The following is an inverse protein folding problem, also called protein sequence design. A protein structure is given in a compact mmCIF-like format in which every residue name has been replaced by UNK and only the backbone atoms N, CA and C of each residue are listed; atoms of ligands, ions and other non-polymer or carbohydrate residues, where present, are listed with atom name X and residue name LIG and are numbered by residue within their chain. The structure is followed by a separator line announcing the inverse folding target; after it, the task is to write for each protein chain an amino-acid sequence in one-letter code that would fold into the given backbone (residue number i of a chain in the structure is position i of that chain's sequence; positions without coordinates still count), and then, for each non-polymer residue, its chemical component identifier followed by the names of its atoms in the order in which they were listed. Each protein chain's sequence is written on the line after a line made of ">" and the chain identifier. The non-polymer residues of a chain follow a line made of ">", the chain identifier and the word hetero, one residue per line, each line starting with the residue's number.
data_IF_068903448271
#
_entry.id   IF_068903448271
#
_cell.length_a   1.000
_cell.length_b   1.000
_cell.length_c   1.000
_cell.angle_alpha   90.00
_cell.angle_beta   90.00
_cell.angle_gamma   90.00
#
_symmetry.space_group_name_H-M   'P 1'
#
loop_
_entity.id
_entity.type
_entity.pdbx_description
1 polymer ?
#
# COMPACT_ATOMS: atom_id res chain seq x y z
N UNK A 1 27.48 -37.52 -73.53
CA UNK A 1 26.39 -38.17 -73.72
C UNK A 1 25.55 -39.27 -73.25
N UNK A 2 25.55 -39.16 -71.64
CA UNK A 2 24.88 -40.53 -71.01
C UNK A 2 24.39 -39.69 -69.93
N UNK A 3 22.84 -39.40 -69.93
CA UNK A 3 22.21 -39.26 -68.81
C UNK A 3 21.78 -40.41 -67.84
N UNK A 4 22.33 -39.91 -66.46
CA UNK A 4 21.75 -40.91 -65.44
C UNK A 4 20.58 -40.72 -64.88
N UNK A 5 19.46 -40.92 -65.35
CA UNK A 5 18.12 -40.86 -64.56
C UNK A 5 18.52 -41.47 -63.22
N UNK A 6 17.62 -41.29 -61.98
CA UNK A 6 17.55 -41.90 -60.49
C UNK A 6 17.00 -42.88 -60.32
N UNK A 7 17.10 -43.87 -59.48
CA UNK A 7 17.15 -45.13 -58.80
C UNK A 7 15.57 -44.58 -58.26
N UNK A 8 14.55 -45.48 -58.59
CA UNK A 8 13.67 -44.85 -57.61
C UNK A 8 13.52 -45.89 -55.63
N UNK A 9 12.83 -45.09 -55.14
CA UNK A 9 12.67 -45.44 -53.83
C UNK A 9 11.43 -46.60 -53.67
N UNK A 10 11.85 -47.78 -52.82
CA UNK A 10 10.54 -48.21 -52.58
C UNK A 10 9.53 -47.08 -51.81
N UNK A 11 8.11 -46.98 -51.97
CA UNK A 11 7.32 -46.62 -50.92
C UNK A 11 6.98 -47.34 -49.67
N UNK A 12 7.30 -47.24 -48.39
CA UNK A 12 6.89 -48.21 -47.15
C UNK A 12 6.11 -47.42 -47.09
N UNK A 13 4.47 -47.89 -47.11
CA UNK A 13 3.08 -47.34 -46.61
C UNK A 13 3.02 -47.61 -45.48
N UNK A 14 3.82 -47.18 -44.43
CA UNK A 14 3.45 -46.65 -42.93
C UNK A 14 1.72 -46.45 -42.78
N UNK A 15 1.25 -47.03 -42.09
CA UNK A 15 -0.56 -47.14 -41.69
C UNK A 15 -0.10 -46.07 -40.52
N UNK A 16 -0.97 -45.22 -40.04
CA UNK A 16 -1.21 -44.08 -39.21
C UNK A 16 -1.38 -44.87 -37.73
N UNK A 17 -0.74 -44.43 -36.90
CA UNK A 17 -0.81 -45.24 -34.97
C UNK A 17 -1.95 -44.16 -35.04
N UNK A 18 -2.44 -45.08 -34.08
CA UNK A 18 -3.68 -44.86 -33.41
C UNK A 18 -3.65 -43.67 -32.23
N UNK A 19 -4.13 -42.36 -32.58
CA UNK A 19 -4.43 -41.59 -31.43
C UNK A 19 -4.74 -42.21 -30.30
N UNK A 20 -4.38 -42.56 -29.60
CA UNK A 20 -4.63 -43.27 -27.85
C UNK A 20 -4.60 -41.34 -27.10
N UNK A 21 -6.09 -41.12 -27.03
CA UNK A 21 -6.41 -39.92 -26.41
C UNK A 21 -6.64 -40.47 -24.86
N UNK A 22 -5.03 -40.57 -24.80
CA UNK A 22 -4.93 -40.51 -22.89
C UNK A 22 -5.33 -39.53 -22.26
N UNK A 23 -6.34 -40.05 -21.79
CA UNK A 23 -7.23 -39.31 -20.57
C UNK A 23 -6.17 -39.07 -19.27
N UNK A 24 -6.90 -37.77 -19.00
CA UNK A 24 -5.67 -37.46 -17.25
C UNK A 24 -6.35 -38.13 -16.46
N UNK A 25 -5.85 -39.49 -15.76
CA UNK A 25 -6.10 -39.93 -14.34
C UNK A 25 -6.42 -39.24 -13.13
N UNK A 26 -8.00 -38.80 -13.21
CA UNK A 26 -8.22 -38.04 -12.33
C UNK A 26 -8.20 -38.88 -11.23
N UNK A 27 -6.61 -38.72 -10.47
CA UNK A 27 -6.37 -38.98 -9.11
C UNK A 27 -7.58 -38.48 -8.14
N UNK A 28 -8.85 -39.00 -8.14
CA UNK A 28 -9.35 -38.91 -6.75
C UNK A 28 -8.82 -39.08 -5.51
N UNK A 29 -8.53 -37.87 -4.71
CA UNK A 29 -8.21 -37.87 -3.70
C UNK A 29 -9.45 -37.97 -2.87
N UNK A 30 -9.25 -38.85 -2.55
CA UNK A 30 -10.32 -39.55 -0.52
C UNK A 30 -10.16 -38.83 0.34
N UNK A 31 -10.60 -37.44 0.45
CA UNK A 31 -10.58 -36.84 1.76
C UNK A 31 -11.92 -37.74 2.40
N UNK A 32 -11.37 -38.69 3.52
CA UNK A 32 -11.98 -39.40 4.91
C UNK A 32 -12.25 -38.45 5.46
N UNK A 33 -13.96 -37.70 5.52
CA UNK A 33 -14.70 -36.87 6.06
C UNK A 33 -15.09 -37.61 7.09
N UNK A 34 -14.24 -37.12 8.75
CA UNK A 34 -14.74 -37.85 10.20
C UNK A 34 -15.86 -36.69 10.56
N UNK A 35 -16.97 -37.78 11.09
CA UNK A 35 -18.06 -37.21 11.72
C UNK A 35 -18.03 -36.39 12.51
N UNK A 36 -17.98 -34.50 12.29
CA UNK A 36 -18.16 -33.38 13.28
C UNK A 36 -19.40 -33.75 14.03
N UNK A 37 -19.15 -34.52 15.30
CA UNK A 37 -20.42 -34.55 16.20
C UNK A 37 -20.81 -33.06 17.12
N UNK A 38 -22.05 -32.48 16.98
CA UNK A 38 -22.18 -31.14 17.20
C UNK A 38 -22.20 -30.78 18.78
N UNK A 39 -21.54 -30.12 18.98
CA UNK A 39 -20.63 -29.30 20.28
C UNK A 39 -22.01 -28.47 20.67
N UNK A 40 -23.22 -28.64 21.48
CA UNK A 40 -23.87 -27.89 21.94
C UNK A 40 -23.42 -27.18 23.55
N UNK A 41 -23.42 -26.03 23.37
CA UNK A 41 -22.56 -25.04 24.18
C UNK A 41 -23.13 -23.65 23.88
N UNK A 42 -23.03 -22.91 25.61
CA UNK A 42 -24.55 -22.09 26.13
C UNK A 42 -24.65 -20.80 25.38
N UNK A 43 -25.50 -20.43 25.27
CA UNK A 43 -26.70 -19.09 25.52
C UNK A 43 -25.42 -18.05 26.00
N UNK A 44 -24.81 -17.07 25.75
CA UNK A 44 -24.09 -15.90 26.14
C UNK A 44 -24.88 -14.57 25.89
N UNK A 45 -25.27 -14.39 27.08
CA UNK A 45 -26.29 -12.66 27.37
C UNK A 45 -25.23 -11.85 26.72
N UNK A 46 -26.02 -10.72 25.76
CA UNK A 46 -25.22 -9.93 25.54
C UNK A 46 -24.31 -8.70 26.97
N UNK A 47 -22.89 -8.24 26.15
CA UNK A 47 -22.42 -7.77 27.02
C UNK A 47 -23.03 -6.31 27.19
N UNK A 48 -23.01 -5.87 29.03
CA UNK A 48 -23.12 -4.86 29.50
C UNK A 48 -22.33 -3.69 29.04
N UNK A 49 -22.79 -2.82 28.16
CA UNK A 49 -21.97 -1.54 27.39
C UNK A 49 -21.84 -0.11 28.59
N UNK A 50 -20.53 -0.73 29.15
CA UNK A 50 -20.32 0.44 29.77
C UNK A 50 -19.83 1.85 29.12
N UNK A 51 -21.01 2.81 29.37
CA UNK A 51 -20.65 3.96 28.68
C UNK A 51 -19.48 4.74 28.81
N UNK A 52 -18.43 4.96 28.17
CA UNK A 52 -17.38 6.07 28.61
C UNK A 52 -17.52 7.19 28.29
N UNK A 53 -18.21 7.77 29.14
CA UNK A 53 -18.37 9.32 28.76
C UNK A 53 -16.81 9.74 28.73
N UNK A 54 -16.84 10.39 27.71
CA UNK A 54 -15.52 10.89 27.11
C UNK A 54 -16.02 12.65 27.76
N UNK A 55 -15.32 12.75 28.86
CA UNK A 55 -15.05 14.88 29.17
C UNK A 55 -14.37 15.61 28.40
N UNK A 56 -14.17 16.14 27.58
CA UNK A 56 -13.75 16.73 26.88
C UNK A 56 -13.91 18.05 27.65
N UNK A 57 -12.61 18.10 28.55
CA UNK A 57 -12.57 19.36 29.55
C UNK A 57 -11.56 20.52 28.27
N UNK A 58 -11.86 21.29 27.88
CA UNK A 58 -11.05 22.28 27.43
C UNK A 58 -10.88 23.42 28.79
N UNK A 59 -9.18 23.50 28.68
CA UNK A 59 -8.63 23.73 29.32
C UNK A 59 -9.45 25.38 29.68
N UNK A 60 -9.73 26.34 31.08
CA UNK A 60 -9.92 27.37 31.78
C UNK A 60 -8.83 28.14 31.34
N UNK A 61 -8.79 28.70 30.65
CA UNK A 61 -7.64 30.08 30.84
C UNK A 61 -8.04 30.71 31.81
N UNK A 62 -7.21 30.59 32.85
CA UNK A 62 -7.70 31.05 34.36
C UNK A 62 -7.05 32.65 34.21
N UNK A 63 -7.13 34.02 33.59
CA UNK A 63 -6.72 35.24 33.61
C UNK A 63 -6.11 35.63 35.12
N UNK A 64 -4.99 35.08 35.72
CA UNK A 64 -4.34 35.74 36.61
C UNK A 64 -3.95 37.26 36.38
N UNK A 65 -5.10 37.96 37.42
CA UNK A 65 -5.09 38.97 37.71
C UNK A 65 -4.27 39.30 38.59
N UNK A 66 -2.62 39.60 38.32
CA UNK A 66 -2.03 40.31 39.84
C UNK A 66 -2.10 41.53 39.35
N UNK A 67 -2.13 42.66 40.66
CA UNK A 67 -2.28 43.74 40.65
C UNK A 67 -0.74 44.14 41.16
N UNK A 68 -0.37 45.31 40.21
CA UNK A 68 1.03 45.93 40.45
C UNK A 68 1.12 47.44 40.37
N UNK A 69 0.89 47.74 41.30
CA UNK A 69 0.77 49.63 41.44
C UNK A 69 2.54 49.44 41.24
N UNK A 70 2.87 50.98 40.25
CA UNK A 70 3.72 51.83 40.81
C UNK A 70 3.57 52.89 39.46
N UNK A 71 3.09 54.14 40.11
CA UNK A 71 3.50 55.15 39.99
C UNK A 71 4.33 55.28 38.75
N UNK A 72 4.51 56.04 37.56
CA UNK A 72 5.15 56.59 36.70
C UNK A 72 4.43 57.68 35.51
N UNK A 73 4.34 58.67 36.70
CA UNK A 73 3.65 60.18 35.75
C UNK A 73 4.05 61.02 34.27
N UNK A 74 4.26 60.13 33.19
CA UNK A 74 4.42 60.77 32.03
C UNK A 74 3.62 61.82 31.49
N UNK A 75 3.87 62.83 31.74
CA UNK A 75 3.07 64.09 31.44
C UNK A 75 3.10 64.06 29.79
N UNK A 76 2.01 63.21 29.12
CA UNK A 76 1.51 63.67 27.66
C UNK A 76 0.95 64.82 27.44
N UNK A 77 1.59 65.51 26.44
CA UNK A 77 1.13 66.81 25.42
C UNK A 77 -0.50 66.91 25.14
N UNK A 78 -0.93 68.04 25.38
CA UNK A 78 -2.39 67.96 25.23
C UNK A 78 -2.90 67.70 23.88
N UNK A 79 -2.63 66.99 23.01
CA UNK A 79 -2.83 67.33 21.22
C UNK A 79 -3.46 66.02 20.78
N UNK A 80 -3.34 65.01 21.69
CA UNK A 80 -3.89 63.57 21.12
C UNK A 80 -5.55 63.27 21.53
N UNK A 81 -5.75 64.31 22.12
CA UNK A 81 -7.67 64.26 23.06
C UNK A 81 -8.68 63.89 21.84
N UNK A 82 -8.65 63.96 20.67
CA UNK A 82 -9.18 64.35 19.74
C UNK A 82 -9.73 62.51 18.74
N UNK A 83 -8.91 61.77 19.04
CA UNK A 83 -8.88 60.44 18.00
C UNK A 83 -8.84 59.22 19.17
N UNK A 84 -9.55 60.04 20.18
CA UNK A 84 -10.34 58.35 21.51
C UNK A 84 -11.83 58.53 21.76
N UNK A 85 -12.20 59.57 20.83
CA UNK A 85 -13.87 59.44 21.08
C UNK A 85 -14.75 58.65 19.61
N UNK A 86 -14.18 57.87 19.48
CA UNK A 86 -14.91 57.11 18.29
C UNK A 86 -14.65 55.36 18.49
N UNK A 87 -14.64 55.35 19.82
CA UNK A 87 -14.51 53.82 20.10
C UNK A 87 -15.84 52.95 21.38
N UNK A 88 -16.95 54.06 20.58
CA UNK A 88 -18.47 53.49 22.17
C UNK A 88 -19.39 53.17 21.34
N UNK A 89 -19.41 52.72 19.88
CA UNK A 89 -20.40 52.02 19.24
C UNK A 89 -20.04 50.70 18.25
N UNK A 90 -20.20 49.69 18.64
CA UNK A 90 -20.32 48.60 18.16
C UNK A 90 -19.96 46.72 19.21
N UNK A 91 -20.59 47.19 19.90
CA UNK A 91 -20.65 45.74 20.99
C UNK A 91 -21.80 45.22 20.27
N UNK A 92 -21.13 44.44 19.03
CA UNK A 92 -22.20 43.56 18.38
C UNK A 92 -22.52 41.74 19.18
N UNK A 93 -23.30 41.87 19.64
CA UNK A 93 -23.52 40.28 20.17
C UNK A 93 -22.62 39.08 19.60
N UNK A 94 -21.95 39.00 20.46
CA UNK A 94 -20.83 37.65 20.23
C UNK A 94 -22.12 36.81 20.20
N UNK A 95 -22.51 35.87 19.01
CA UNK A 95 -23.77 35.03 18.52
C UNK A 95 -22.69 33.66 19.06
N UNK A 96 -22.77 33.11 20.23
CA UNK A 96 -22.27 32.24 20.44
C UNK A 96 -22.74 31.05 19.45
N UNK A 97 -22.03 31.15 18.40
CA UNK A 97 -22.21 30.09 17.69
C UNK A 97 -22.00 28.45 18.24
N UNK A 98 -23.44 28.22 18.75
CA UNK A 98 -23.56 27.09 19.69
C UNK A 98 -22.61 26.16 18.31
N UNK A 99 -21.97 25.44 18.93
CA UNK A 99 -21.32 24.35 18.42
C UNK A 99 -22.87 22.74 17.91
N UNK A 100 -23.16 22.71 16.53
CA UNK A 100 -24.42 22.07 16.26
C UNK A 100 -24.01 20.53 16.77
N UNK A 101 -24.79 20.65 17.93
CA UNK A 101 -25.17 19.43 18.77
C UNK A 101 -24.55 18.33 17.45
N UNK A 102 -24.13 17.03 17.81
CA UNK A 102 -24.13 15.51 17.25
C UNK A 102 -25.95 15.64 16.48
N UNK A 103 -25.63 14.94 15.32
CA UNK A 103 -25.90 14.06 14.68
C UNK A 103 -25.84 13.07 15.15
N UNK A 104 -26.09 12.52 16.16
CA UNK A 104 -26.38 10.98 16.20
C UNK A 104 -26.62 9.91 14.71
N UNK A 105 -25.61 8.94 14.00
CA UNK A 105 -25.28 8.00 14.54
C UNK A 105 -25.15 7.22 13.60
N UNK A 106 -26.44 7.17 12.59
CA UNK A 106 -26.30 5.91 11.46
C UNK A 106 -26.24 6.52 10.00
N UNK A 107 -25.60 7.78 9.75
CA UNK A 107 -25.64 8.30 8.03
C UNK A 107 -24.26 8.31 7.98
N UNK A 108 -23.52 8.58 8.88
CA UNK A 108 -21.96 8.26 9.06
C UNK A 108 -21.32 6.70 8.47
N UNK A 109 -22.12 6.23 8.99
CA UNK A 109 -21.69 4.68 9.11
C UNK A 109 -22.16 4.06 7.63
N UNK A 110 -23.32 4.43 7.29
CA UNK A 110 -23.50 3.86 5.67
C UNK A 110 -22.84 4.83 4.96
N UNK A 111 -22.36 5.94 5.07
CA UNK A 111 -21.38 6.78 3.82
C UNK A 111 -19.90 5.94 4.68
N UNK A 112 -19.43 5.73 5.39
CA UNK A 112 -18.41 5.06 4.68
C UNK A 112 -18.14 4.15 4.49
N UNK A 113 -19.49 3.22 4.60
CA UNK A 113 -19.36 1.81 3.75
C UNK A 113 -19.80 2.48 2.08
N UNK A 114 -20.12 3.19 1.65
CA UNK A 114 -20.25 3.78 0.39
C UNK A 114 -19.02 4.25 -0.15
N UNK A 115 -18.57 4.97 0.36
CA UNK A 115 -16.65 5.15 0.04
C UNK A 115 -15.92 4.34 0.35
N UNK A 116 -16.35 3.05 1.24
CA UNK A 116 -15.49 2.05 1.02
C UNK A 116 -15.83 0.61 -0.81
N UNK A 117 -16.97 1.20 -0.87
CA UNK A 117 -17.44 0.49 -1.84
C UNK A 117 -17.54 0.91 -3.38
N UNK A 118 -16.88 2.60 -3.18
CA UNK A 118 -16.57 3.43 -4.21
C UNK A 118 -15.04 2.95 -4.75
N UNK A 119 -14.28 2.79 -3.47
CA UNK A 119 -12.49 2.52 -3.40
C UNK A 119 -12.45 1.27 -4.23
N UNK A 120 -13.56 0.36 -3.70
CA UNK A 120 -13.33 -1.09 -4.03
C UNK A 120 -13.50 -0.97 -5.58
N UNK A 121 -14.59 -0.92 -6.15
CA UNK A 121 -14.94 -0.37 -7.46
C UNK A 121 -13.78 0.48 -8.57
N UNK A 122 -12.37 1.36 -7.88
CA UNK A 122 -11.59 1.86 -8.48
C UNK A 122 -10.61 0.73 -8.52
N UNK A 123 -10.26 0.47 -7.04
CA UNK A 123 -9.05 -0.66 -7.24
C UNK A 123 -9.66 -1.61 -8.22
N UNK A 124 -10.64 -2.16 -8.28
CA UNK A 124 -11.27 -3.63 -9.42
C UNK A 124 -10.45 -2.49 -10.74
N UNK A 125 -11.14 -1.37 -11.61
CA UNK A 125 -10.88 -0.37 -12.46
C UNK A 125 -9.45 -0.43 -12.76
N UNK A 126 -8.20 -0.27 -11.67
CA UNK A 126 -7.32 0.07 -11.87
C UNK A 126 -6.30 -1.42 -12.44
N UNK A 127 -7.03 -2.72 -11.67
CA UNK A 127 -6.87 -4.06 -12.07
C UNK A 127 -6.98 -4.58 -13.35
N UNK A 128 -8.33 -4.07 -13.69
CA UNK A 128 -8.57 -4.14 -15.42
C UNK A 128 -7.83 -3.69 -16.36
N UNK A 129 -7.01 -2.27 -16.20
CA UNK A 129 -6.53 -1.52 -16.98
C UNK A 129 -4.79 -2.45 -16.75
N UNK A 130 -4.67 -2.78 -15.45
CA UNK A 130 -3.39 -3.71 -15.63
C UNK A 130 -3.77 -4.78 -16.56
N UNK A 131 -4.95 -5.66 -16.44
CA UNK A 131 -4.97 -7.25 -17.48
C UNK A 131 -5.81 -6.67 -18.34
N UNK A 132 -5.89 -5.69 -18.97
CA UNK A 132 -6.34 -5.63 -20.57
C UNK A 132 -4.74 -5.55 -21.02
N UNK A 133 -3.73 -4.33 -20.34
CA UNK A 133 -2.60 -4.01 -20.67
C UNK A 133 -1.66 -5.71 -20.94
N UNK A 134 -1.82 -6.07 -19.91
CA UNK A 134 -1.12 -7.43 -20.20
C UNK A 134 -2.16 -8.27 -21.49
N UNK A 135 -3.04 -8.47 -21.58
CA UNK A 135 -3.87 -8.81 -22.65
C UNK A 135 -3.19 -8.76 -24.13
N UNK A 136 -2.53 -7.07 -24.24
CA UNK A 136 -2.52 -6.52 -25.03
C UNK A 136 -0.67 -6.63 -25.22
N UNK A 137 -0.22 -7.31 -24.53
CA UNK A 137 1.31 -7.98 -24.33
C UNK A 137 2.05 -6.88 -24.24
N UNK A 138 1.49 -5.84 -23.18
CA UNK A 138 2.02 -4.68 -22.69
C UNK A 138 2.47 -4.59 -21.11
N UNK A 139 3.68 -5.10 -20.31
CA UNK A 139 4.56 -5.48 -20.81
C UNK A 139 4.77 -6.67 -21.92
N UNK A 140 5.43 -7.56 -22.73
CA UNK A 140 6.19 -7.92 -23.40
C UNK A 140 6.32 -9.71 -22.57
N UNK A 141 6.36 -9.39 -21.38
CA UNK A 141 6.69 -10.43 -20.58
C UNK A 141 5.91 -10.82 -19.49
N UNK A 142 4.14 -10.37 -20.03
CA UNK A 142 3.00 -10.19 -19.23
C UNK A 142 2.51 -11.76 -19.55
N UNK A 143 2.29 -12.31 -18.22
CA UNK A 143 1.51 -13.79 -18.17
C UNK A 143 0.57 -13.76 -19.21
N UNK A 144 -0.14 -13.58 -20.37
CA UNK A 144 -1.34 -13.82 -21.01
C UNK A 144 -2.19 -15.22 -20.39
N UNK A 145 -1.21 -16.52 -20.79
CA UNK A 145 -1.68 -17.64 -20.70
C UNK A 145 -1.64 -18.43 -19.35
N UNK A 146 -3.02 -18.95 -19.05
CA UNK A 146 -3.52 -19.86 -17.80
C UNK A 146 -3.32 -19.31 -16.71
N UNK A 147 -3.86 -17.98 -16.42
CA UNK A 147 -4.14 -17.70 -14.87
C UNK A 147 -5.57 -18.50 -14.60
N UNK A 148 -5.60 -19.11 -13.85
CA UNK A 148 -6.82 -20.32 -13.28
C UNK A 148 -7.73 -18.73 -13.08
N UNK A 149 -9.08 -19.31 -12.47
CA UNK A 149 -9.87 -18.54 -12.01
C UNK A 149 -9.89 -18.68 -10.34
N UNK A 150 -8.75 -19.52 -10.09
CA UNK A 150 -8.38 -19.30 -8.42
C UNK A 150 -7.24 -18.50 -8.35
N UNK A 151 -6.53 -18.17 -9.26
CA UNK A 151 -5.07 -17.08 -9.11
C UNK A 151 -5.90 -15.54 -9.21
N UNK A 152 -6.67 -15.48 -10.46
CA UNK A 152 -7.70 -14.84 -10.21
C UNK A 152 -8.40 -14.16 -9.26
N UNK A 153 -8.84 -14.99 -8.51
CA UNK A 153 -9.63 -14.98 -7.35
C UNK A 153 -8.42 -14.39 -6.20
N UNK A 154 -7.39 -14.86 -6.46
CA UNK A 154 -6.40 -14.85 -4.89
C UNK A 154 -6.00 -13.22 -5.57
N UNK A 155 -5.67 -12.70 -6.73
CA UNK A 155 -5.29 -11.49 -7.20
C UNK A 155 -6.08 -10.43 -6.74
N UNK A 156 -7.59 -10.82 -6.95
CA UNK A 156 -8.63 -9.36 -7.22
C UNK A 156 -8.44 -9.54 -5.14
N UNK A 157 -8.69 -11.15 -4.45
CA UNK A 157 -8.48 -10.96 -2.90
C UNK A 157 -7.83 -10.39 -2.26
N UNK A 158 -6.16 -9.98 -2.90
CA UNK A 158 -5.30 -9.32 -2.38
C UNK A 158 -5.30 -7.76 -2.89
N UNK A 159 -5.36 -7.46 -3.69
CA UNK A 159 -5.60 -6.23 -4.45
C UNK A 159 -6.90 -5.49 -3.42
N UNK A 160 -8.37 -5.97 -3.02
CA UNK A 160 -8.67 -5.74 -2.38
C UNK A 160 -8.68 -5.41 -0.70
N UNK A 161 -7.63 -6.64 -0.18
CA UNK A 161 -7.25 -6.21 1.47
C UNK A 161 -6.17 -5.79 1.58
N UNK A 162 -5.12 -5.23 0.62
CA UNK A 162 -3.91 -4.21 1.01
C UNK A 162 -4.17 -2.88 0.25
N UNK A 163 -5.27 -3.18 -0.59
CA UNK A 163 -6.15 -1.68 -1.43
C UNK A 163 -7.24 -1.09 -0.14
N UNK A 164 -8.15 -2.02 0.63
CA UNK A 164 -8.57 -1.37 1.49
C UNK A 164 -7.52 -0.92 3.26
N UNK A 165 -6.79 -1.61 3.31
CA UNK A 165 -5.55 -0.89 4.33
C UNK A 165 -5.11 -0.22 3.97
N UNK A 166 -4.35 0.47 2.90
CA UNK A 166 -4.22 1.66 1.95
C UNK A 166 -5.29 2.68 2.18
N UNK A 167 -6.44 1.94 1.79
CA UNK A 167 -7.75 3.29 1.85
C UNK A 167 -7.49 3.70 3.43
N UNK A 168 -7.61 3.18 4.17
CA UNK A 168 -7.75 3.23 5.77
C UNK A 168 -6.41 4.44 6.00
N UNK A 169 -5.48 3.58 5.82
CA UNK A 169 -3.82 4.77 6.06
C UNK A 169 -4.23 6.07 5.52
N UNK A 170 -4.33 6.31 4.27
CA UNK A 170 -4.82 7.76 3.33
C UNK A 170 -5.46 8.08 3.83
N UNK A 171 -7.28 7.68 4.90
CA UNK A 171 -7.51 8.25 5.21
C UNK A 171 -8.94 8.48 4.27
N UNK A 172 -9.03 7.20 3.34
CA UNK A 172 -10.05 7.82 2.00
C UNK A 172 -11.44 7.57 2.55
N UNK A 173 -11.82 6.46 3.52
CA UNK A 173 -13.16 6.66 4.11
C UNK A 173 -13.57 7.72 5.03
N UNK A 174 -12.38 9.08 5.37
CA UNK A 174 -13.20 9.85 5.70
C UNK A 174 -13.60 10.92 4.58
N UNK A 175 -15.10 11.58 5.03
CA UNK A 175 -15.55 12.48 4.41
C UNK A 175 -14.97 13.82 3.80
N UNK A 176 -13.87 14.20 4.51
CA UNK A 176 -13.12 15.04 4.08
C UNK A 176 -12.53 14.80 2.96
N UNK A 177 -11.93 13.63 2.96
CA UNK A 177 -10.75 13.21 1.81
C UNK A 177 -11.32 12.47 0.96
N UNK A 178 -12.42 11.61 0.99
CA UNK A 178 -13.42 11.47 0.23
C UNK A 178 -14.05 12.16 -0.85
N UNK A 179 -14.34 13.15 -0.25
CA UNK A 179 -14.73 14.60 -0.91
C UNK A 179 -13.64 15.63 -1.33
N UNK A 180 -12.54 15.60 -0.99
CA UNK A 180 -11.11 16.39 -1.65
C UNK A 180 -10.78 15.26 -3.01
N UNK A 181 -10.95 14.23 -2.70
CA UNK A 181 -10.23 13.46 -3.99
C UNK A 181 -11.80 13.17 -5.48
N UNK A 182 -12.73 12.72 -5.06
CA UNK A 182 -14.18 13.05 -5.75
C UNK A 182 -14.55 14.02 -6.31
N UNK A 183 -14.19 15.32 -6.11
CA UNK A 183 -14.49 16.48 -7.04
C UNK A 183 -14.00 16.63 -8.10
N UNK A 184 -14.85 16.73 -8.72
CA UNK A 184 -15.38 17.00 -10.19
C UNK A 184 -13.67 17.96 -10.77
N UNK A 185 -13.12 18.84 -9.93
CA UNK A 185 -11.97 19.26 -10.30
C UNK A 185 -10.88 18.71 -10.42
N UNK A 186 -11.03 17.36 -9.60
CA UNK A 186 -9.96 17.07 -8.65
C UNK A 186 -9.79 15.25 -9.78
N UNK A 187 -10.63 15.14 -10.40
CA UNK A 187 -10.52 13.70 -11.23
C UNK A 187 -9.14 13.47 -12.16
N UNK A 188 -8.44 14.01 -12.45
CA UNK A 188 -7.09 13.85 -12.74
C UNK A 188 -6.39 12.74 -12.10
N UNK A 189 -6.81 12.68 -10.89
CA UNK A 189 -6.18 11.81 -9.85
C UNK A 189 -6.37 10.53 -10.33
N UNK A 190 -8.16 10.03 -10.73
CA UNK A 190 -8.61 8.72 -11.11
C UNK A 190 -7.48 8.56 -12.60
N UNK A 191 -7.93 9.23 -13.59
CA UNK A 191 -7.47 9.25 -14.85
C UNK A 191 -5.74 8.82 -14.88
N UNK A 192 -5.11 9.91 -13.89
CA UNK A 192 -3.20 9.11 -13.56
C UNK A 192 -3.53 7.55 -13.24
N UNK A 193 -4.59 7.44 -11.95
CA UNK A 193 -4.33 6.15 -11.49
C UNK A 193 -4.52 5.02 -12.08
N UNK A 194 -5.76 4.98 -13.32
CA UNK A 194 -6.30 4.44 -14.20
C UNK A 194 -4.94 4.02 -15.40
N UNK A 195 -4.65 5.45 -15.71
CA UNK A 195 -3.57 5.65 -17.29
C UNK A 195 -2.11 4.87 -16.43
N UNK A 196 -1.87 4.32 -15.18
CA UNK A 196 -0.70 4.49 -14.80
C UNK A 196 -0.32 2.86 -14.91
N UNK A 197 -0.91 2.05 -14.73
CA UNK A 197 -1.08 0.58 -15.64
C UNK A 197 -0.27 0.57 -16.83
N UNK A 198 -0.74 0.79 -17.87
CA UNK A 198 -0.43 1.02 -19.22
C UNK A 198 0.41 1.66 -19.70
N UNK A 199 0.83 2.86 -18.97
CA UNK A 199 1.73 3.80 -18.95
C UNK A 199 3.53 3.22 -18.45
N UNK A 200 3.30 2.57 -17.22
CA UNK A 200 3.94 1.34 -16.42
C UNK A 200 4.91 0.70 -17.56
N UNK A 201 3.71 -0.36 -17.96
CA UNK A 201 3.86 -1.64 -18.68
C UNK A 201 4.31 -1.29 -20.07
N UNK A 202 4.05 0.12 -20.51
CA UNK A 202 4.71 0.81 -21.78
C UNK A 202 6.60 1.12 -21.61
N UNK A 203 6.62 1.74 -20.60
CA UNK A 203 7.64 2.26 -20.35
C UNK A 203 9.20 0.75 -20.18
N UNK A 204 8.23 0.05 -19.62
CA UNK A 204 8.85 -1.45 -19.41
C UNK A 204 9.90 -1.67 -20.59
N UNK A 205 9.47 -1.29 -21.93
CA UNK A 205 9.73 -2.10 -23.50
C UNK A 205 11.33 -1.16 -23.63
N UNK A 206 11.45 -0.34 -22.70
CA UNK A 206 12.69 0.52 -23.14
C UNK A 206 13.93 -0.52 -22.44
N UNK A 207 15.18 -0.65 -23.32
CA UNK A 207 15.95 -1.27 -23.07
C UNK A 207 16.79 -1.46 -22.25
N UNK A 208 16.72 -0.16 -21.39
CA UNK A 208 17.77 -0.16 -20.39
C UNK A 208 16.43 -0.28 -18.79
N UNK A 209 15.46 -0.12 -18.73
CA UNK A 209 14.25 -0.59 -18.47
C UNK A 209 14.17 -2.28 -18.01
N UNK A 210 14.82 -3.23 -18.78
CA UNK A 210 14.83 -4.79 -18.78
C UNK A 210 15.81 -5.05 -18.27
N UNK A 211 16.66 -4.63 -17.44
CA UNK A 211 17.45 -5.43 -15.89
C UNK A 211 17.07 -5.20 -14.92
N UNK A 212 16.99 -6.48 -14.34
CA UNK A 212 16.39 -6.72 -12.80
C UNK A 212 17.46 -6.21 -12.29
N UNK A 213 16.50 -5.45 -11.22
CA UNK A 213 17.38 -4.76 -10.00
C UNK A 213 18.27 -5.65 -9.37
N UNK A 214 18.53 -6.50 -9.59
CA UNK A 214 19.41 -7.59 -8.89
C UNK A 214 20.40 -7.76 -9.71
N UNK A 215 20.45 -7.28 -10.91
CA UNK A 215 21.88 -7.37 -11.96
C UNK A 215 22.54 -6.56 -12.03
N UNK A 216 22.66 -5.62 -11.10
CA UNK A 216 23.40 -4.29 -10.77
C UNK A 216 24.72 -4.25 -11.64
N UNK A 217 25.55 -5.79 -11.95
CA UNK A 217 26.82 -5.76 -12.70
C UNK A 217 26.56 -5.04 -14.49
N UNK A 218 24.93 -5.55 -14.65
CA UNK A 218 24.84 -5.07 -15.91
C UNK A 218 24.21 -3.68 -16.52
N UNK A 219 24.49 -3.15 -15.47
CA UNK A 219 23.90 -1.34 -15.83
C UNK A 219 24.59 -0.72 -16.44
N UNK A 220 23.98 -0.30 -18.03
CA UNK A 220 24.76 1.03 -18.09
C UNK A 220 24.44 2.35 -17.57
N UNK A 221 25.31 3.25 -18.41
CA UNK A 221 25.33 4.46 -17.22
C UNK A 221 24.28 5.25 -17.25
N UNK A 222 23.33 4.72 -18.29
CA UNK A 222 21.74 5.53 -18.51
C UNK A 222 20.91 4.85 -17.69
N UNK A 223 21.33 3.58 -17.06
CA UNK A 223 19.96 3.18 -16.34
C UNK A 223 20.53 3.58 -14.89
N UNK A 224 21.78 3.68 -14.39
CA UNK A 224 22.21 4.77 -13.20
C UNK A 224 21.87 5.96 -12.80
N UNK A 225 21.65 6.95 -14.28
CA UNK A 225 21.53 8.59 -14.28
C UNK A 225 19.54 8.41 -14.11
N UNK A 226 18.81 6.95 -14.77
CA UNK A 226 17.32 6.87 -14.02
C UNK A 226 16.66 6.67 -13.07
N UNK A 227 17.62 5.98 -12.17
CA UNK A 227 17.38 5.30 -10.58
C UNK A 227 17.55 6.44 -9.79
N UNK A 228 18.94 7.30 -10.49
CA UNK A 228 19.00 8.62 -9.19
C UNK A 228 17.98 9.32 -9.25
N UNK A 229 17.13 9.92 -10.46
CA UNK A 229 16.36 10.90 -10.70
C UNK A 229 15.30 10.39 -10.17
N UNK A 230 14.37 8.94 -10.26
CA UNK A 230 13.48 8.64 -9.88
C UNK A 230 13.82 8.79 -8.15
N UNK A 231 14.57 8.04 -7.85
CA UNK A 231 14.87 8.15 -6.50
C UNK A 231 14.65 9.75 -6.13
N UNK A 232 15.39 10.38 -6.40
CA UNK A 232 15.36 11.96 -6.01
C UNK A 232 13.94 12.43 -5.80
N UNK A 233 13.04 12.20 -7.03
CA UNK A 233 11.57 12.54 -6.98
C UNK A 233 11.23 11.62 -6.09
N UNK A 234 11.26 10.58 -5.63
CA UNK A 234 10.63 9.91 -4.65
C UNK A 234 10.48 10.24 -3.21
N UNK A 235 12.30 10.06 -3.36
CA UNK A 235 12.85 11.23 -1.65
C UNK A 235 12.22 12.74 -1.56
N UNK A 236 11.78 13.32 -2.78
CA UNK A 236 11.34 15.00 -2.67
C UNK A 236 9.76 14.37 -2.44
N UNK A 237 9.36 13.59 -2.79
CA UNK A 237 8.13 13.39 -2.49
C UNK A 237 7.84 13.03 -0.85
N UNK A 238 8.50 12.27 -0.47
CA UNK A 238 8.38 11.61 0.84
C UNK A 238 8.43 12.87 1.62
N UNK A 239 10.15 13.56 1.69
CA UNK A 239 10.14 14.86 2.59
C UNK A 239 9.28 15.91 2.21
N UNK A 240 8.42 15.78 1.43
CA UNK A 240 7.40 17.04 1.11
C UNK A 240 6.10 16.65 2.26
N UNK A 241 5.39 15.24 1.98
CA UNK A 241 4.79 14.74 2.90
C UNK A 241 5.35 14.52 4.34
N UNK A 242 6.31 14.37 4.88
CA UNK A 242 6.98 14.18 5.86
C UNK A 242 6.52 16.43 6.56
N UNK A 243 6.82 16.59 5.79
CA UNK A 243 6.68 18.17 5.78
C UNK A 243 5.17 18.90 6.14
N UNK A 244 4.58 18.62 5.29
CA UNK A 244 2.66 18.54 5.09
C UNK A 244 2.50 17.86 6.45
N UNK A 245 2.79 16.74 6.54
CA UNK A 245 2.94 16.24 8.26
C UNK A 245 3.01 17.19 9.57
N UNK A 246 4.14 17.65 9.68
CA UNK A 246 4.98 18.42 10.84
C UNK A 246 4.12 19.69 10.73
N UNK A 247 3.92 20.04 9.83
CA UNK A 247 3.06 21.81 9.29
C UNK A 247 1.70 21.60 9.69
N UNK A 248 0.85 20.63 9.32
CA UNK A 248 -0.52 20.54 9.61
C UNK A 248 -1.45 19.30 10.98
N UNK A 249 -0.32 18.52 11.32
CA UNK A 249 -1.00 17.87 12.50
C UNK A 249 -0.15 18.56 13.63
N UNK A 250 -0.98 17.91 15.17
CA UNK A 250 -0.57 18.46 16.25
C UNK A 250 0.55 17.37 17.01
N UNK A 251 1.81 17.23 17.47
CA UNK A 251 2.33 16.64 18.07
C UNK A 251 1.93 15.21 18.17
N UNK A 252 1.08 14.89 18.70
CA UNK A 252 0.26 13.50 18.78
C UNK A 252 -0.53 12.79 17.28
N UNK A 253 -0.75 13.89 16.65
CA UNK A 253 -1.24 12.98 15.38
C UNK A 253 0.02 12.89 14.29
N UNK A 254 0.97 13.56 14.57
CA UNK A 254 2.50 13.46 13.93
C UNK A 254 3.01 12.43 14.29
N UNK A 255 2.94 12.02 15.86
CA UNK A 255 3.61 10.50 16.28
C UNK A 255 2.63 9.58 15.62
N UNK A 256 1.64 9.80 15.60
CA UNK A 256 0.32 8.49 15.12
C UNK A 256 0.82 8.33 13.22
N UNK A 257 1.05 9.71 12.83
CA UNK A 257 1.00 9.51 11.41
C UNK A 257 2.17 8.69 10.93
N UNK A 258 3.52 9.58 11.67
CA UNK A 258 4.64 8.26 11.37
C UNK A 258 4.94 7.50 11.85
N UNK A 259 4.38 6.69 13.43
CA UNK A 259 4.70 5.35 13.93
C UNK A 259 4.00 4.57 13.13
N UNK A 260 2.88 5.09 12.74
CA UNK A 260 2.14 3.78 11.87
C UNK A 260 2.30 3.39 10.44
N UNK A 261 3.59 4.16 9.84
CA UNK A 261 4.03 4.37 8.85
C UNK A 261 5.09 3.36 8.88
N UNK A 262 6.23 3.92 9.60
CA UNK A 262 7.51 3.35 9.74
C UNK A 262 6.82 1.75 10.37
N UNK A 263 6.11 1.61 11.41
CA UNK A 263 5.93 0.51 11.39
C UNK A 263 5.42 -0.33 10.77
N UNK A 264 4.77 -0.21 9.57
CA UNK A 264 4.47 -1.14 8.36
C UNK A 264 6.05 -1.55 7.76
N UNK A 265 6.44 -0.56 7.43
CA UNK A 265 7.75 -0.47 6.58
C UNK A 265 8.83 -1.31 7.48
N UNK A 266 8.67 -1.32 8.46
CA UNK A 266 9.93 -2.25 9.56
C UNK A 266 9.43 -3.43 9.42
N UNK A 267 8.35 -3.87 9.73
CA UNK A 267 7.25 -5.32 9.47
C UNK A 267 8.32 -5.61 8.15
N UNK A 268 7.98 -5.32 7.26
CA UNK A 268 8.31 -5.72 6.04
C UNK A 268 9.75 -5.92 5.73
N UNK A 269 10.56 -4.62 6.11
CA UNK A 269 12.06 -4.67 6.11
C UNK A 269 12.39 -5.96 6.66
N UNK A 270 12.01 -6.40 8.46
CA UNK A 270 12.19 -7.41 8.88
C UNK A 270 11.64 -8.67 8.37
N UNK A 271 10.79 -8.54 7.81
CA UNK A 271 10.19 -10.17 7.29
C UNK A 271 11.24 -10.12 5.79
N UNK A 272 11.50 -9.41 5.49
CA UNK A 272 12.69 -9.69 4.03
C UNK A 272 13.67 -9.79 4.24
N UNK A 273 14.65 -9.29 5.18
CA UNK A 273 15.59 -9.59 5.76
C UNK A 273 15.92 -11.51 6.78
N UNK A 274 14.34 -11.70 7.27
CA UNK A 274 14.09 -12.81 7.44
C UNK A 274 14.50 -13.83 6.57
N UNK A 275 13.60 -13.38 5.18
CA UNK A 275 13.58 -14.22 4.23
C UNK A 275 15.32 -14.38 3.45
N UNK A 276 15.44 -13.17 3.80
CA UNK A 276 16.95 -13.11 2.83
C UNK A 276 18.01 -14.19 3.16
N UNK A 277 17.84 -14.20 4.95
CA UNK A 277 18.65 -15.08 5.53
C UNK A 277 18.68 -16.75 5.26
N UNK A 278 17.13 -16.95 5.29
CA UNK A 278 16.71 -18.56 5.26
C UNK A 278 16.65 -18.98 3.98
N UNK A 279 16.63 -17.90 2.60
CA UNK A 279 16.58 -18.36 1.19
C UNK A 279 18.16 -19.26 0.85
N UNK A 280 18.19 -19.95 0.30
CA UNK A 280 19.34 -20.50 -0.18
C UNK A 280 19.83 -20.51 -1.18
N UNK A 281 18.98 -19.29 -1.77
CA UNK A 281 19.26 -18.67 -2.88
C UNK A 281 19.20 -16.95 -2.55
N UNK A 282 20.47 -16.82 -2.53
CA UNK A 282 20.68 -14.84 -1.88
C UNK A 282 19.67 -14.28 -2.75
N UNK A 283 18.91 -14.28 -3.62
CA UNK A 283 18.38 -13.45 -4.51
C UNK A 283 16.76 -13.45 -3.78
N UNK A 284 16.46 -12.46 -2.92
CA UNK A 284 15.45 -11.76 -2.91
C UNK A 284 14.73 -10.83 -3.48
N UNK A 285 14.11 -10.90 -4.41
CA UNK A 285 13.33 -9.98 -5.43
C UNK A 285 11.92 -9.66 -4.37
N UNK A 286 12.23 -8.09 -4.30
CA UNK A 286 11.12 -7.17 -3.93
C UNK A 286 10.19 -6.98 -5.12
N UNK A 287 8.84 -7.43 -4.64
CA UNK A 287 7.41 -7.46 -6.20
C UNK A 287 7.18 -5.97 -5.64
N UNK A 288 7.45 -4.69 -7.56
CA UNK A 288 7.14 -3.55 -7.16
C UNK A 288 5.98 -3.26 -6.80
N UNK A 289 4.74 -3.74 -6.96
CA UNK A 289 3.80 -3.80 -6.01
C UNK A 289 3.75 -3.31 -4.91
N UNK A 290 4.44 -3.85 -4.34
CA UNK A 290 4.90 -3.32 -2.40
C UNK A 290 5.57 -2.38 -2.55
N UNK A 291 6.80 -1.85 -3.67
CA UNK A 291 7.19 -0.14 -3.37
C UNK A 291 5.92 0.45 -3.48
N UNK A 292 5.09 0.46 -4.71
CA UNK A 292 3.57 1.03 -4.73
C UNK A 292 3.14 1.11 -3.57
N UNK A 293 2.59 0.96 -3.25
CA UNK A 293 1.94 0.53 -1.89
C UNK A 293 2.29 0.94 -0.82
N UNK A 294 3.54 0.94 -0.71
CA UNK A 294 4.34 1.64 0.43
C UNK A 294 4.93 2.92 0.07
N UNK A 295 5.52 3.66 -0.99
CA UNK A 295 4.71 5.24 -1.31
C UNK A 295 3.92 5.50 -1.24
N UNK A 296 2.48 5.27 -1.54
CA UNK A 296 1.04 5.24 -1.46
C UNK A 296 1.00 5.44 0.09
N UNK A 297 1.46 5.04 1.53
CA UNK A 297 0.88 5.24 2.76
C UNK A 297 1.12 5.90 3.15
N UNK A 298 2.21 7.14 2.08
CA UNK A 298 2.53 8.49 2.66
C UNK A 298 1.22 9.37 2.01
N UNK A 299 0.47 9.23 1.09
CA UNK A 299 -0.34 10.13 0.42
C UNK A 299 -1.61 10.14 1.17
N UNK A 300 -1.54 10.94 2.07
CA UNK A 300 -3.04 11.43 3.43
C UNK A 300 -3.48 12.59 3.08
N UNK A 301 -2.89 13.50 2.32
CA UNK A 301 -2.86 15.01 2.61
C UNK A 301 -4.18 15.47 1.87
N UNK A 302 -4.74 16.26 1.51
CA UNK A 302 -5.68 17.05 0.25
C UNK A 302 -5.07 17.81 0.03
N UNK A 303 -3.93 17.23 -1.11
CA UNK A 303 -3.30 18.21 -1.68
C UNK A 303 -2.80 17.81 -3.12
N UNK A 304 -2.69 18.50 -4.18
CA UNK A 304 -2.25 17.74 -5.27
C UNK A 304 -1.51 16.50 -5.70
N UNK A 305 -0.35 17.26 -5.08
CA UNK A 305 0.90 16.28 -4.73
C UNK A 305 0.66 15.23 -4.33
N UNK A 306 -0.28 15.07 -3.54
CA UNK A 306 -0.78 13.79 -2.39
C UNK A 306 -0.96 13.27 -3.48
N UNK A 307 -2.35 13.66 -4.07
CA UNK A 307 -3.44 12.94 -4.93
C UNK A 307 -3.04 11.79 -6.25
N UNK A 308 -2.22 13.01 -6.36
CA UNK A 308 -0.91 12.26 -7.35
C UNK A 308 -0.28 11.11 -7.05
N UNK A 309 0.86 11.28 -5.80
CA UNK A 309 1.19 10.30 -5.47
C UNK A 309 0.31 9.14 -5.03
N UNK A 310 -0.73 9.64 -4.70
CA UNK A 310 -1.50 8.39 -4.54
C UNK A 310 -2.27 7.62 -6.15
N UNK A 311 -2.06 8.54 -6.75
CA UNK A 311 -2.57 7.58 -8.06
C UNK A 311 -1.60 6.72 -8.82
N UNK A 312 -0.40 7.42 -9.11
CA UNK A 312 0.67 6.73 -9.81
C UNK A 312 0.93 5.30 -8.64
N UNK A 313 1.02 5.77 -7.12
CA UNK A 313 1.80 4.62 -6.05
C UNK A 313 0.66 3.49 -6.49
N UNK A 314 -0.33 3.93 -6.28
CA UNK A 314 -1.58 2.49 -6.48
C UNK A 314 -1.28 2.28 -7.92
N UNK A 315 -1.80 3.01 -8.46
CA UNK A 315 -1.91 2.48 -10.30
C UNK A 315 0.13 0.98 -10.26
N UNK A 316 1.15 1.61 -10.05
CA UNK A 316 1.99 1.26 -9.86
C UNK A 316 2.07 -0.15 -8.63
N UNK A 317 1.14 -0.14 -8.23
CA UNK A 317 0.18 -1.33 -7.19
C UNK A 317 -0.81 -1.95 -7.81
N UNK A 318 -1.07 -1.15 -8.63
CA UNK A 318 -2.47 -2.37 -9.51
C UNK A 318 -1.95 -3.12 -10.82
N UNK A 319 -0.86 -2.46 -11.35
CA UNK A 319 -0.21 -3.38 -12.59
C UNK A 319 0.47 -4.10 -11.99
N UNK A 320 1.29 -4.70 -10.82
CA UNK A 320 2.22 -5.38 -10.54
C UNK A 320 1.44 -6.62 -10.02
N UNK A 321 0.36 -6.68 -9.72
CA UNK A 321 -0.87 -7.37 -8.95
C UNK A 321 -1.95 -7.88 -10.50
N UNK A 322 -2.25 -7.06 -11.36
CA UNK A 322 -2.77 -7.19 -12.82
C UNK A 322 -2.01 -8.07 -13.26
N UNK A 323 -0.57 -7.84 -13.97
CA UNK A 323 0.47 -7.90 -14.67
C UNK A 323 0.85 -9.48 -13.99
N UNK A 324 1.67 -9.45 -13.22
CA UNK A 324 2.45 -10.49 -12.68
C UNK A 324 1.78 -11.31 -11.63
N UNK A 325 0.48 -11.00 -11.32
CA UNK A 325 -0.57 -12.01 -10.12
C UNK A 325 0.29 -11.29 -8.31
N UNK A 326 -0.60 -11.50 -8.00
CA UNK A 326 -0.09 -11.93 -6.55
C UNK A 326 0.70 -12.58 -6.26
N UNK A 327 2.56 -12.67 -5.94
CA UNK A 327 3.03 -13.55 -5.43
C UNK A 327 3.37 -13.04 -4.18
N UNK A 328 4.25 -13.70 -3.10
CA UNK A 328 4.37 -13.67 -2.34
C UNK A 328 6.01 -12.42 -2.48
N UNK A 329 5.73 -11.49 -1.04
CA UNK A 329 6.37 -10.18 -1.48
C UNK A 329 7.70 -10.08 -1.75
N UNK A 330 8.45 -11.24 -0.66
CA UNK A 330 10.04 -11.77 -1.25
C UNK A 330 9.51 -13.60 -1.92
N UNK A 331 10.38 -13.63 -2.76
CA UNK A 331 10.18 -15.06 -3.64
C UNK A 331 11.69 -15.49 -3.77
N UNK A 332 11.87 -16.69 -3.68
CA UNK A 332 13.17 -17.41 -3.93
C UNK A 332 13.39 -17.48 -5.53
N UNK A 333 14.55 -16.57 -5.83
CA UNK A 333 15.29 -16.52 -7.22
C UNK A 333 14.88 -16.70 -8.06
N UNK A 334 13.69 -17.04 -8.32
CA UNK A 334 13.10 -18.28 -9.66
C UNK A 334 12.16 -17.22 -10.50
N UNK A 335 12.08 -15.82 -10.65
CA UNK A 335 10.91 -15.68 -11.33
C UNK A 335 10.87 -15.36 -13.01
N UNK A 336 12.35 -15.23 -13.64
CA UNK A 336 12.96 -14.96 -14.48
C UNK A 336 13.11 -16.63 -14.81
N UNK A 337 14.36 -17.76 -14.51
CA UNK A 337 13.85 -18.66 -14.26
C UNK A 337 12.99 -20.00 -15.44
N UNK A 338 11.82 -19.43 -15.12
CA UNK A 338 10.69 -20.39 -15.33
C UNK A 338 10.70 -20.37 -16.90
N UNK A 339 10.69 -18.78 -17.69
CA UNK A 339 10.46 -18.55 -19.38
C UNK A 339 12.03 -19.83 -19.87
N UNK A 340 13.35 -20.06 -19.22
CA UNK A 340 14.04 -20.94 -19.98
C UNK A 340 14.05 -22.32 -19.28
N UNK A 341 13.05 -23.24 -20.13
CA UNK A 341 13.36 -24.17 -20.78
C UNK A 341 12.80 -25.45 -19.20
N UNK A 342 11.93 -25.68 -19.62
CA UNK A 342 11.32 -27.19 -19.79
C UNK A 342 12.47 -27.76 -19.81
N UNK A 343 13.56 -28.69 -18.64
CA UNK A 343 14.17 -29.79 -18.89
C UNK A 343 15.52 -29.20 -17.74
N UNK A 344 15.05 -29.94 -16.18
CA UNK A 344 16.50 -30.62 -15.42
C UNK A 344 15.20 -31.06 -14.41
N UNK A 345 14.40 -31.90 -14.79
CA UNK A 345 14.00 -33.17 -13.84
C UNK A 345 15.53 -34.32 -13.55
N UNK A 346 15.28 -34.41 -12.09
CA UNK A 346 16.49 -35.60 -11.66
C UNK A 346 17.83 -35.46 -10.77
N UNK A 347 18.37 -34.44 -10.35
CA UNK A 347 19.16 -34.72 -9.63
C UNK A 347 19.27 -34.05 -8.16
N UNK A 348 18.53 -34.06 -7.57
CA UNK A 348 18.75 -33.11 -6.06
C UNK A 348 19.14 -33.80 -5.12
N UNK A 349 20.64 -33.36 -5.27
CA UNK A 349 21.57 -33.81 -4.48
C UNK A 349 21.44 -33.87 -2.64
N UNK A 350 21.16 -34.23 -1.70
CA UNK A 350 21.11 -34.12 -0.06
C UNK A 350 22.16 -32.62 0.15
N UNK A 351 21.82 -31.91 0.31
CA UNK A 351 22.39 -30.78 0.87
C UNK A 351 22.44 -30.54 2.51
N UNK A 352 23.54 -31.10 3.32
CA UNK A 352 22.83 -30.98 4.94
C UNK A 352 22.37 -29.79 5.25
N UNK A 353 21.76 -29.60 6.44
CA UNK A 353 21.08 -28.34 7.10
C UNK A 353 22.76 -27.75 8.30
N UNK A 354 23.11 -26.77 7.60
CA UNK A 354 24.12 -26.26 8.99
C UNK A 354 23.06 -25.89 9.65
N UNK A 355 23.23 -25.59 10.84
CA UNK A 355 23.13 -25.13 12.07
C UNK A 355 23.25 -23.84 12.36
N UNK A 356 21.89 -22.71 11.31
CA UNK A 356 22.66 -21.33 11.82
C UNK A 356 21.50 -20.59 12.59
N UNK A 357 20.42 -21.50 13.48
CA UNK A 357 19.46 -20.97 14.15
C UNK A 357 19.87 -20.52 15.43
N UNK A 358 19.28 -20.09 16.53
CA UNK A 358 19.14 -19.39 17.46
C UNK A 358 19.61 -18.14 17.98
N UNK A 359 20.08 -17.01 17.91
CA UNK A 359 20.31 -15.73 17.81
C UNK A 359 19.62 -14.78 17.74
N UNK A 360 18.78 -14.48 16.72
CA UNK A 360 17.92 -13.51 16.36
C UNK A 360 16.91 -13.12 16.41
N UNK A 361 15.96 -14.44 17.96
CA UNK A 361 14.47 -14.27 17.94
C UNK A 361 15.13 -12.77 19.29
N UNK A 362 16.20 -12.57 20.07
CA UNK A 362 15.88 -11.85 21.11
C UNK A 362 16.39 -10.57 21.02
N UNK A 363 16.72 -10.26 19.23
CA UNK A 363 17.15 -8.87 18.99
C UNK A 363 15.60 -8.25 19.00
N UNK A 364 14.80 -8.67 18.18
CA UNK A 364 13.93 -7.84 18.31
C UNK A 364 12.15 -7.61 19.08
N UNK A 365 12.31 -8.25 20.12
CA UNK A 365 11.80 -8.69 21.41
C UNK A 365 11.55 -7.45 21.96
N UNK A 366 12.82 -6.70 22.16
CA UNK A 366 13.40 -5.34 22.77
C UNK A 366 12.92 -4.74 22.70
N UNK A 367 13.19 -4.00 20.93
CA UNK A 367 12.84 -2.30 20.84
C UNK A 367 11.22 -2.00 20.94
N UNK A 368 10.31 -3.29 20.75
CA UNK A 368 8.83 -2.85 20.62
C UNK A 368 8.24 -2.75 22.02
N UNK A 369 8.86 -3.55 22.96
CA UNK A 369 8.26 -3.57 24.62
C UNK A 369 9.08 -2.09 25.20
N UNK A 370 10.33 -1.79 24.75
CA UNK A 370 10.55 -0.31 25.56
C UNK A 370 10.00 0.64 24.70
N UNK A 371 9.50 0.58 23.74
CA UNK A 371 8.47 1.75 22.62
C UNK A 371 7.43 2.30 23.76
N UNK A 372 6.54 0.38 24.11
CA UNK A 372 5.18 0.81 24.39
C UNK A 372 5.38 1.11 25.96
N UNK A 373 6.05 1.10 26.23
CA UNK A 373 6.95 0.84 27.99
C UNK A 373 6.75 2.23 28.37
N UNK A 374 8.25 2.87 27.40
CA UNK A 374 7.63 4.54 27.78
C UNK A 374 6.67 5.43 27.38
N UNK A 375 5.89 4.74 26.14
CA UNK A 375 4.68 5.58 26.28
C UNK A 375 3.51 5.62 26.87
N UNK A 376 3.34 4.60 28.32
CA UNK A 376 2.82 4.36 29.01
C UNK A 376 3.15 5.70 30.31
N UNK A 377 4.24 6.06 30.93
CA UNK A 377 4.84 6.79 32.00
C UNK A 377 4.48 8.42 31.74
N UNK A 378 4.65 8.94 30.70
CA UNK A 378 4.26 10.69 30.55
C UNK A 378 2.90 10.42 29.72
N UNK A 379 2.05 9.81 30.45
CA UNK A 379 0.53 10.05 29.69
C UNK A 379 0.05 10.75 30.74
N UNK A 380 0.27 10.43 32.44
CA UNK A 380 -0.18 11.14 33.59
C UNK A 380 0.33 12.51 33.86
N UNK A 381 0.84 13.02 32.46
CA UNK A 381 1.34 14.94 33.25
C UNK A 381 1.06 15.71 31.91
N UNK A 382 -0.32 15.23 31.08
CA UNK A 382 -0.33 16.10 29.95
C UNK A 382 -2.18 16.17 29.31
#
# INVERSE_FOLDING_TARGET
>A
MSLNLPREAPLDEALPEETAVLLPSVQARSASMAPVLPVSGPSRSPPRTTSWSVHNGLPDVEAQRVAGSSDMSVKLNNHDQILSRSVSEATEPTSTVKPSRYYFGGSRYVEKYLFAGVWACLLMCGYASARISAHLRIPPDASTNGQDPFDTFQDISQMLQFGFLLGWFVGVFEAQRFAYLFHWRRMYWIAIFIGTPPVYAAISRIPALQHSLSDVSRWGAGMWILIIIVAIVAVTVIVWHLYAAWTTHSKRGLLTYFGSRITVQMFYLIFGLVTAHYSAYNTTHIHHYYLGWSIALFAEFNHPISAVTLAIAMGVFAEGVGVYGFASMFQDGSCFTAFAGNQMSSERGHVPPHHAGIRLAIVLAVPLSILFHNLGKNASSF
#
